data_IF_691253355957
#
_entry.id   IF_691253355957
#
_cell.length_a   1.000
_cell.length_b   1.000
_cell.length_c   1.000
_cell.angle_alpha   90.00
_cell.angle_beta   90.00
_cell.angle_gamma   90.00
#
_symmetry.space_group_name_H-M   'P 1'
#
loop_
_entity.id
_entity.type
_entity.pdbx_description
1 polymer ?
#
# COMPACT_ATOMS: atom_id res chain seq x y z
N UNK A 1 3.27 12.99 4.66
CA UNK A 1 2.05 12.27 4.08
C UNK A 1 2.27 11.64 2.69
N UNK A 2 2.21 10.57 2.48
CA UNK A 2 2.37 10.12 0.77
C UNK A 2 0.76 9.49 1.11
N UNK A 3 -0.16 9.85 -0.15
CA UNK A 3 -0.67 9.07 -0.95
C UNK A 3 -0.47 7.72 -2.02
N UNK A 4 -0.99 6.76 -1.50
CA UNK A 4 -1.33 5.42 -2.06
C UNK A 4 -2.85 5.49 -2.90
N UNK A 5 -3.02 5.11 -4.15
CA UNK A 5 -3.89 5.20 -4.97
C UNK A 5 -2.87 3.01 -5.50
N UNK A 6 -5.11 2.69 -6.10
CA UNK A 6 -4.62 1.10 -6.52
C UNK A 6 -5.85 0.90 -6.92
N UNK A 7 -6.49 0.02 -8.07
CA UNK A 7 -7.11 -0.37 -8.03
C UNK A 7 -7.25 -1.99 -8.55
N UNK A 8 -8.23 -2.71 -9.45
CA UNK A 8 -8.03 -3.99 -9.81
C UNK A 8 -8.11 -4.92 -8.51
N UNK A 9 -8.33 -4.78 -7.43
CA UNK A 9 -8.15 -5.49 -6.03
C UNK A 9 -10.04 -5.29 -6.12
N UNK A 10 -10.53 -7.41 -5.31
CA UNK A 10 -11.77 -7.33 -5.33
C UNK A 10 -11.92 -7.60 -3.99
N UNK A 11 -11.26 -7.76 -2.81
CA UNK A 11 -11.56 -8.03 -1.64
C UNK A 11 -12.20 -6.89 -1.42
N UNK A 12 -12.79 -7.03 0.41
CA UNK A 12 -14.08 -5.65 0.61
C UNK A 12 -12.34 -4.90 1.48
N UNK A 13 -11.63 -5.90 1.93
CA UNK A 13 -10.37 -4.80 2.58
C UNK A 13 -9.29 -5.28 1.91
N UNK A 14 -8.15 -4.56 2.37
CA UNK A 14 -6.82 -4.57 1.41
C UNK A 14 -5.14 -4.13 2.39
N UNK A 15 -4.21 -5.15 2.56
CA UNK A 15 -3.63 -5.47 3.35
C UNK A 15 -2.57 -4.27 2.17
N UNK A 16 -2.00 -3.28 3.13
CA UNK A 16 -1.10 -2.48 2.40
C UNK A 16 0.43 -2.56 3.47
N UNK A 17 1.22 -2.49 1.85
CA UNK A 17 2.86 -3.42 2.52
C UNK A 17 3.60 -2.30 2.26
N UNK A 18 4.71 -1.99 3.16
CA UNK A 18 5.99 -1.04 2.89
C UNK A 18 6.75 -1.57 3.41
N UNK A 19 8.03 -1.57 2.33
CA UNK A 19 9.31 -2.13 2.29
C UNK A 19 9.10 -3.63 2.64
N UNK A 20 8.21 -4.57 2.35
CA UNK A 20 7.78 -5.87 2.65
C UNK A 20 6.93 -6.01 3.70
N UNK A 21 6.48 -5.13 4.63
CA UNK A 21 6.37 -5.15 5.93
C UNK A 21 4.62 -4.77 6.13
N UNK A 22 3.54 -5.52 6.56
CA UNK A 22 2.59 -4.72 6.52
C UNK A 22 2.18 -3.50 7.20
N UNK A 23 1.87 -2.49 6.96
CA UNK A 23 1.69 -1.19 7.35
C UNK A 23 0.09 -1.10 8.36
N UNK A 24 -0.64 -1.49 7.56
CA UNK A 24 -2.32 -1.56 7.95
C UNK A 24 -3.27 -2.49 7.05
N UNK A 25 -4.27 -2.81 7.64
CA UNK A 25 -5.53 -3.50 6.57
C UNK A 25 -6.03 -2.16 6.79
N UNK A 26 -6.89 -2.07 5.70
CA UNK A 26 -7.79 -1.12 5.23
C UNK A 26 -9.61 -1.12 4.23
N UNK A 27 -10.18 -1.11 4.28
CA UNK A 27 -11.62 -1.12 3.29
C UNK A 27 -10.58 -0.74 1.96
N UNK A 28 -11.30 -1.65 0.71
CA UNK A 28 -10.70 -1.14 -0.68
C UNK A 28 -11.49 -0.21 -1.30
N UNK A 29 -11.57 0.73 -0.48
CA UNK A 29 -11.91 2.45 -1.06
C UNK A 29 -10.85 2.64 -2.26
N UNK A 30 -10.27 2.50 -2.70
CA UNK A 30 -8.72 2.73 -3.46
C UNK A 30 -7.92 3.66 -3.60
N UNK A 31 -8.00 4.07 -2.05
CA UNK A 31 -6.99 5.44 -1.67
C UNK A 31 -6.17 5.08 -0.12
N UNK A 32 -5.08 5.34 -0.07
CA UNK A 32 -4.97 5.50 1.49
C UNK A 32 -3.76 6.67 1.86
N UNK A 33 -3.66 7.10 3.31
CA UNK A 33 -2.91 8.26 2.91
C UNK A 33 -1.95 7.67 4.22
N UNK A 34 -0.64 7.34 3.56
CA UNK A 34 0.56 7.03 4.81
C UNK A 34 1.36 8.06 5.43
N UNK A 35 1.43 8.36 6.83
CA UNK A 35 1.99 9.04 7.64
C UNK A 35 3.75 8.41 7.69
N UNK A 36 4.06 8.89 7.06
CA UNK A 36 5.66 8.07 6.54
C UNK A 36 6.39 9.72 7.21
N UNK A 37 7.78 9.16 8.23
CA UNK A 37 8.49 10.31 8.23
C UNK A 37 9.56 11.01 7.36
N UNK A 38 9.71 12.19 7.57
CA UNK A 38 10.37 12.94 6.37
C UNK A 38 12.08 12.68 6.45
N UNK A 39 12.36 11.38 6.37
CA UNK A 39 13.71 10.70 6.44
C UNK A 39 14.61 10.70 4.92
N UNK A 40 13.69 11.09 3.88
CA UNK A 40 14.13 10.94 2.57
C UNK A 40 14.74 9.46 2.22
N UNK A 41 13.96 8.63 2.86
CA UNK A 41 14.61 7.30 2.19
C UNK A 41 13.46 6.73 1.05
N UNK A 42 13.71 5.87 0.08
CA UNK A 42 13.30 5.05 -0.93
C UNK A 42 12.21 4.35 -0.09
N UNK A 43 10.58 4.18 -0.38
CA UNK A 43 10.00 3.55 -0.04
C UNK A 43 9.37 2.56 -1.02
N UNK A 44 8.80 1.13 -0.96
CA UNK A 44 8.26 0.63 -1.88
C UNK A 44 6.94 -0.13 -1.63
N UNK A 45 5.89 0.21 -2.13
CA UNK A 45 4.55 0.26 -1.55
C UNK A 45 3.74 -0.90 -2.72
N UNK A 46 3.37 -1.98 -1.72
CA UNK A 46 2.36 -3.02 -2.42
C UNK A 46 0.93 -3.32 -1.78
N UNK A 47 -0.28 -2.87 -2.63
CA UNK A 47 -1.23 -3.40 -1.76
C UNK A 47 -1.84 -4.76 -2.14
N UNK A 48 -2.47 -5.62 -1.89
CA UNK A 48 -2.60 -6.81 -1.94
C UNK A 48 -4.57 -6.96 -1.15
N UNK A 49 -5.01 -7.66 -2.22
CA UNK A 49 -6.54 -8.40 -1.11
C UNK A 49 -5.83 -9.12 0.01
N UNK A 50 -6.75 -8.52 0.69
CA UNK A 50 -6.67 -9.00 2.57
C UNK A 50 -6.88 -10.42 2.11
N UNK A 51 -6.11 -11.24 2.99
CA UNK A 51 -6.37 -12.75 3.18
C UNK A 51 -5.87 -13.88 1.89
N UNK A 52 -5.43 -12.77 1.07
CA UNK A 52 -5.05 -13.45 -0.20
C UNK A 52 -3.55 -13.31 -0.76
N UNK A 53 -2.97 -13.59 -1.81
CA UNK A 53 -1.54 -13.42 -2.33
C UNK A 53 -2.01 -12.51 -4.24
N UNK A 54 -3.51 -12.06 -3.77
CA UNK A 54 -3.67 -11.13 -5.10
C UNK A 54 -3.30 -9.89 -4.49
N UNK A 55 -1.91 -8.97 -5.29
CA UNK A 55 -1.46 -7.73 -4.86
C UNK A 55 -1.33 -6.89 -6.41
N UNK A 56 -0.99 -5.95 -6.32
CA UNK A 56 -0.84 -4.81 -7.12
C UNK A 56 0.75 -5.15 -7.74
N UNK A 57 1.05 -3.94 -8.11
CA UNK A 57 2.83 -4.36 -8.68
C UNK A 57 2.96 -2.93 -7.81
N UNK A 58 4.01 -3.90 -7.26
CA UNK A 58 4.97 -2.96 -6.32
C UNK A 58 5.46 -1.26 -7.23
N UNK A 59 4.95 -0.46 -6.52
CA UNK A 59 5.49 1.13 -6.30
C UNK A 59 6.48 1.51 -5.63
N UNK A 60 7.56 2.17 -6.46
CA UNK A 60 8.85 2.89 -5.84
C UNK A 60 8.29 4.61 -5.38
N UNK A 61 8.32 4.54 -4.20
CA UNK A 61 8.58 6.37 -4.24
C UNK A 61 10.43 6.49 -3.90
N UNK A 62 10.65 7.38 -4.64
CA UNK A 62 11.99 8.17 -4.59
C UNK A 62 11.79 9.42 -3.73
N UNK A 63 12.69 9.75 -3.15
CA UNK A 63 12.59 10.89 -2.03
C UNK A 63 12.78 11.95 -2.57
#
# INVERSE_FOLDING_TARGET
HVRIQWTGLEAAEVDLYRDGSLVVTTANDGAFVDSVPPDGGTRVYRVCDSGTDRCTPEAVLEP
#
